data_IF_314937663487
#
_entry.id   IF_314937663487
#
_cell.length_a   1.000
_cell.length_b   1.000
_cell.length_c   1.000
_cell.angle_alpha   90.00
_cell.angle_beta   90.00
_cell.angle_gamma   90.00
#
_symmetry.space_group_name_H-M   'P 1'
#
loop_
_entity.id
_entity.type
_entity.pdbx_description
1 polymer ?
#
# COMPACT_ATOMS: atom_id res chain seq x y z
N UNK A 1 -6.03 -13.30 4.54
CA UNK A 1 -5.83 -13.78 6.21
C UNK A 1 -4.62 -14.48 5.74
N UNK A 2 -4.59 -15.30 4.73
CA UNK A 2 -3.14 -16.22 5.36
C UNK A 2 -1.42 -15.94 5.29
N UNK A 3 -1.53 -14.88 4.20
CA UNK A 3 -0.29 -14.04 4.03
C UNK A 3 -0.10 -13.39 5.23
N UNK A 4 -0.65 -12.44 6.07
CA UNK A 4 -0.37 -12.46 7.52
C UNK A 4 0.01 -12.89 8.47
N UNK A 5 -0.90 -14.28 8.41
CA UNK A 5 -0.18 -15.39 9.66
C UNK A 5 1.14 -16.02 9.14
N UNK A 6 1.44 -16.07 8.04
CA UNK A 6 2.76 -16.80 7.19
C UNK A 6 3.71 -16.06 8.09
N UNK A 7 3.68 -14.48 7.67
CA UNK A 7 4.51 -12.97 8.25
C UNK A 7 4.73 -13.15 10.09
N UNK A 8 3.67 -13.64 10.20
CA UNK A 8 3.63 -13.94 11.74
C UNK A 8 4.30 -15.34 12.54
N UNK A 9 4.39 -16.02 11.64
CA UNK A 9 4.93 -17.42 11.89
C UNK A 9 6.97 -17.13 11.09
N UNK A 10 7.38 -16.04 10.58
CA UNK A 10 8.17 -15.86 10.88
C UNK A 10 9.40 -14.63 11.70
N UNK A 11 8.33 -14.50 12.55
CA UNK A 11 8.40 -13.81 13.59
C UNK A 11 9.16 -14.59 14.66
N UNK A 12 10.62 -14.39 15.02
CA UNK A 12 11.06 -15.16 16.17
C UNK A 12 11.00 -14.19 17.42
N UNK A 13 10.81 -13.47 17.92
CA UNK A 13 11.50 -12.31 18.82
C UNK A 13 10.50 -11.36 19.00
N UNK A 14 9.83 -10.94 20.42
CA UNK A 14 8.98 -10.02 20.63
C UNK A 14 9.65 -8.15 19.91
N UNK A 15 11.03 -8.07 19.50
CA UNK A 15 11.43 -7.40 18.84
C UNK A 15 11.07 -7.09 17.36
N UNK A 16 10.81 -8.36 16.55
CA UNK A 16 10.16 -8.70 15.48
C UNK A 16 9.29 -7.74 14.68
N UNK A 17 9.41 -6.60 13.77
CA UNK A 17 8.54 -6.25 12.59
C UNK A 17 7.70 -7.23 12.37
N UNK A 18 5.89 -7.26 11.92
CA UNK A 18 5.66 -8.26 11.10
C UNK A 18 6.22 -8.39 9.61
N UNK A 19 7.20 -7.38 9.19
CA UNK A 19 7.65 -7.46 7.94
C UNK A 19 9.36 -7.31 8.31
N UNK A 20 9.53 -8.23 7.49
CA UNK A 20 11.70 -8.22 7.65
C UNK A 20 11.89 -9.07 6.79
N UNK A 21 13.62 -9.09 6.61
CA UNK A 21 13.95 -10.53 5.56
C UNK A 21 14.90 -10.97 6.60
N UNK A 22 15.60 -12.27 5.73
CA UNK A 22 16.84 -12.59 6.03
C UNK A 22 18.37 -11.98 5.97
N UNK A 23 18.96 -11.87 6.16
CA UNK A 23 20.14 -10.87 6.72
C UNK A 23 21.51 -11.80 7.02
N UNK A 24 22.87 -11.76 6.92
CA UNK A 24 23.84 -12.30 7.36
C UNK A 24 24.03 -12.93 8.63
N UNK A 25 23.61 -11.98 9.28
CA UNK A 25 23.64 -11.80 10.79
C UNK A 25 22.18 -12.41 11.34
N UNK A 26 21.07 -12.94 10.77
CA UNK A 26 19.58 -13.11 11.40
C UNK A 26 18.65 -12.39 10.30
N UNK A 27 17.47 -12.32 10.94
CA UNK A 27 16.56 -11.13 10.50
C UNK A 27 16.66 -9.72 10.31
N UNK A 28 16.59 -8.95 9.67
CA UNK A 28 16.20 -8.02 9.51
C UNK A 28 14.79 -6.98 9.64
N UNK A 29 14.81 -6.28 10.15
CA UNK A 29 13.41 -5.59 10.14
C UNK A 29 13.15 -4.69 9.05
N UNK A 30 12.20 -4.53 8.34
CA UNK A 30 12.18 -4.15 6.99
C UNK A 30 11.77 -2.29 7.26
N UNK A 31 12.54 -1.79 6.91
CA UNK A 31 13.39 0.05 7.04
C UNK A 31 11.97 0.16 5.75
N UNK A 32 11.43 1.86 6.15
CA UNK A 32 11.13 2.72 4.78
C UNK A 32 12.57 2.51 4.11
N UNK A 33 13.45 2.91 3.97
CA UNK A 33 13.94 3.13 2.96
C UNK A 33 14.61 2.36 2.13
N UNK A 34 14.61 1.04 2.87
CA UNK A 34 15.28 -0.56 2.17
C UNK A 34 13.54 -0.52 1.69
N UNK A 35 12.48 -0.74 1.99
CA UNK A 35 11.73 -0.88 1.11
C UNK A 35 11.05 0.13 -0.29
N UNK A 36 11.00 1.04 -0.08
CA UNK A 36 11.03 2.27 -1.28
C UNK A 36 12.32 2.03 -2.24
N UNK A 37 13.61 1.62 -1.54
CA UNK A 37 14.67 0.91 -2.93
C UNK A 37 14.13 0.06 -3.63
N UNK A 38 13.45 -0.79 -2.73
CA UNK A 38 13.07 -2.65 -3.45
C UNK A 38 12.34 -1.92 -4.59
N UNK A 39 10.88 -1.47 -3.92
CA UNK A 39 9.53 -1.14 -4.95
C UNK A 39 10.33 0.23 -6.02
N UNK A 40 10.48 0.70 -5.59
CA UNK A 40 11.28 1.49 -7.32
C UNK A 40 12.39 0.44 -7.71
N UNK A 41 13.12 -0.03 -7.48
CA UNK A 41 13.48 -1.37 -8.75
C UNK A 41 12.74 -1.94 -9.53
N UNK A 42 11.60 -2.59 -8.40
CA UNK A 42 10.49 -3.38 -9.11
C UNK A 42 9.74 -2.83 -10.26
N UNK A 43 9.03 -1.56 -9.96
CA UNK A 43 8.98 -0.39 -10.73
C UNK A 43 9.30 -0.10 -12.26
N UNK A 44 10.84 0.25 -11.83
CA UNK A 44 11.62 0.73 -12.89
C UNK A 44 11.45 -0.87 -14.07
N UNK A 45 11.98 -2.02 -13.46
CA UNK A 45 12.03 -2.82 -13.95
C UNK A 45 10.55 -3.46 -15.04
N UNK A 46 8.95 -2.86 -14.44
CA UNK A 46 8.02 -2.92 -15.03
C UNK A 46 7.53 -1.98 -16.18
N UNK A 47 8.90 -0.93 -16.35
CA UNK A 47 8.76 0.26 -17.08
C UNK A 47 7.76 1.32 -16.23
N UNK A 48 7.36 1.14 -15.21
CA UNK A 48 6.74 2.50 -14.52
C UNK A 48 7.53 3.23 -13.16
N UNK A 49 8.24 3.92 -13.43
CA UNK A 49 9.33 3.92 -12.85
C UNK A 49 9.34 5.26 -11.82
N UNK A 50 7.78 5.92 -11.95
CA UNK A 50 7.08 6.78 -11.65
C UNK A 50 6.46 6.77 -10.34
N UNK A 51 6.12 5.24 -10.23
CA UNK A 51 5.12 4.65 -9.19
C UNK A 51 6.18 4.38 -7.78
N UNK A 52 5.78 5.06 -6.75
CA UNK A 52 6.36 5.21 -5.23
C UNK A 52 5.42 4.23 -4.64
N UNK A 53 5.54 4.18 -2.95
CA UNK A 53 4.86 3.50 -1.95
C UNK A 53 3.71 4.38 -1.70
N UNK A 54 3.76 5.94 -2.05
CA UNK A 54 2.43 7.05 -1.92
C UNK A 54 1.46 6.83 -2.76
N UNK A 55 1.83 6.40 -4.01
CA UNK A 55 0.98 6.31 -5.21
C UNK A 55 0.05 5.23 -4.97
N UNK A 56 0.20 4.00 -3.98
CA UNK A 56 -0.38 2.64 -3.67
C UNK A 56 -1.88 3.82 -2.67
N UNK A 57 -0.99 4.56 -1.62
CA UNK A 57 -1.89 5.01 -0.60
C UNK A 57 -3.23 6.12 -1.51
N UNK A 58 -2.82 7.03 -2.54
CA UNK A 58 -3.57 7.77 -3.39
C UNK A 58 -4.52 7.10 -4.05
N UNK A 59 -3.96 5.96 -4.54
CA UNK A 59 -4.94 5.02 -5.81
C UNK A 59 -5.79 4.22 -4.76
N UNK A 60 -5.41 3.88 -3.29
CA UNK A 60 -6.63 3.06 -2.56
C UNK A 60 -7.72 3.94 -2.01
N UNK A 61 -7.10 5.34 -1.75
CA UNK A 61 -8.45 6.22 -1.15
C UNK A 61 -8.93 6.86 -2.13
N UNK A 62 -8.41 7.31 -3.62
CA UNK A 62 -9.10 7.28 -5.07
C UNK A 62 -10.30 6.65 -5.43
N UNK A 63 -10.09 5.30 -5.26
CA UNK A 63 -11.08 3.80 -5.59
C UNK A 63 -11.59 3.86 -4.61
N UNK A 64 -11.50 4.19 -2.95
CA UNK A 64 -12.90 4.24 -2.31
C UNK A 64 -13.85 5.59 -2.04
N UNK A 65 -13.41 6.16 -2.43
CA UNK A 65 -14.20 7.07 -2.79
C UNK A 65 -15.11 7.42 -3.99
N UNK A 66 -14.71 6.91 -5.18
CA UNK A 66 -15.07 6.58 -6.74
C UNK A 66 -16.22 5.31 -6.34
N UNK A 67 -16.34 4.29 -5.44
CA UNK A 67 -17.19 3.27 -4.95
C UNK A 67 -17.98 3.69 -4.00
N UNK A 68 -17.87 5.18 -3.58
CA UNK A 68 -18.78 5.89 -2.49
C UNK A 68 -19.07 5.74 -1.18
N UNK A 69 -17.63 5.17 -0.71
CA UNK A 69 -16.94 5.04 1.05
C UNK A 69 -17.38 6.61 1.07
N UNK A 70 -17.63 6.77 2.28
CA UNK A 70 -17.66 8.49 3.01
C UNK A 70 -16.63 8.42 3.21
N UNK A 71 -16.70 9.71 2.87
CA UNK A 71 -15.56 10.73 2.90
C UNK A 71 -14.29 10.59 4.93
N UNK A 72 -14.96 10.42 5.38
CA UNK A 72 -14.87 11.09 6.94
C UNK A 72 -14.34 9.42 6.97
N UNK A 73 -14.53 8.37 6.81
CA UNK A 73 -14.33 6.94 6.91
C UNK A 73 -12.80 6.72 6.35
N UNK A 74 -13.02 7.28 5.07
CA UNK A 74 -11.30 7.32 4.01
C UNK A 74 -10.36 8.22 4.97
N UNK A 75 -10.81 9.09 5.32
CA UNK A 75 -10.46 10.32 6.40
C UNK A 75 -9.52 9.72 8.12
N UNK A 76 -10.57 8.56 8.27
CA UNK A 76 -9.97 7.59 9.22
C UNK A 76 -9.06 6.70 8.90
N UNK A 77 -9.48 6.08 7.97
CA UNK A 77 -8.21 5.09 7.72
C UNK A 77 -6.97 5.53 7.02
N UNK A 78 -7.21 6.95 6.41
CA UNK A 78 -5.89 7.09 6.06
C UNK A 78 -4.78 8.19 6.77
N UNK A 79 -5.93 8.54 8.63
CA UNK A 79 -4.72 9.10 9.42
C UNK A 79 -4.80 10.13 8.63
N UNK A 80 -5.92 11.14 7.82
CA UNK A 80 -6.02 12.43 7.56
C UNK A 80 -6.93 13.19 8.51
N UNK A 81 -6.06 14.30 9.08
CA UNK A 81 -6.80 15.28 10.15
C UNK A 81 -7.50 16.36 9.71
N UNK A 82 -6.74 16.63 8.58
CA UNK A 82 -6.98 18.02 7.42
C UNK A 82 -7.62 17.57 6.39
N UNK A 83 -8.14 18.79 5.47
CA UNK A 83 -8.51 18.36 3.75
C UNK A 83 -8.10 17.70 2.90
N UNK A 84 -6.76 17.50 3.17
CA UNK A 84 -5.17 17.05 2.38
C UNK A 84 -5.87 15.72 1.23
N UNK A 85 -7.06 15.29 1.77
CA UNK A 85 -7.70 13.87 1.06
C UNK A 85 -8.07 14.53 -0.53
N UNK A 86 -8.51 15.96 -0.55
CA UNK A 86 -8.89 16.68 -1.61
C UNK A 86 -7.72 16.72 -2.50
N UNK A 87 -6.59 16.68 -2.38
CA UNK A 87 -5.35 17.02 -3.08
C UNK A 87 -5.09 15.49 -3.78
N UNK A 88 -5.71 14.24 -3.02
CA UNK A 88 -5.18 12.85 -3.11
C UNK A 88 -6.28 12.20 -4.47
N UNK A 89 -7.48 12.36 -3.73
CA UNK A 89 -8.75 11.78 -4.79
C UNK A 89 -8.99 12.49 -5.72
N UNK A 90 -8.57 11.63 -6.74
CA UNK A 90 -9.11 12.14 -8.08
C UNK A 90 -10.15 11.67 -8.55
N UNK A 91 -10.87 12.04 -9.44
CA UNK A 91 -12.21 11.65 -10.04
C UNK A 91 -11.93 9.78 -10.92
N UNK A 92 -12.41 8.94 -10.80
CA UNK A 92 -12.11 7.99 -11.89
C UNK A 92 -13.75 8.02 -12.49
N UNK A 93 -13.56 7.38 -13.92
CA UNK A 93 -14.16 7.13 -15.38
C UNK A 93 -15.17 5.63 -14.50
N UNK A 94 -16.51 5.24 -14.87
CA UNK A 94 -16.90 4.45 -14.46
C UNK A 94 -16.13 3.34 -14.84
N UNK A 95 -15.50 3.27 -16.37
CA UNK A 95 -14.62 1.96 -17.00
C UNK A 95 -13.38 1.75 -15.90
N UNK A 96 -13.20 2.68 -15.63
CA UNK A 96 -11.41 2.99 -14.78
C UNK A 96 -11.66 2.24 -13.60
N UNK A 97 -13.05 2.51 -12.71
CA UNK A 97 -13.65 1.76 -11.37
C UNK A 97 -13.88 0.09 -11.59
N UNK A 98 -14.56 -0.21 -12.62
CA UNK A 98 -14.79 -1.45 -13.24
C UNK A 98 -13.60 -2.30 -13.22
N UNK A 99 -12.48 -1.95 -14.37
CA UNK A 99 -11.30 -2.59 -14.23
C UNK A 99 -10.73 -2.43 -13.11
N UNK A 100 -10.70 -1.72 -12.17
CA UNK A 100 -9.99 -1.51 -11.18
C UNK A 100 -9.92 -2.33 -9.57
N UNK A 101 -11.91 -3.31 -9.93
CA UNK A 101 -12.05 -3.56 -9.25
C UNK A 101 -11.85 -5.14 -9.73
N UNK A 102 -12.29 -5.35 -10.94
CA UNK A 102 -12.25 -6.89 -11.33
C UNK A 102 -10.46 -7.29 -11.51
N UNK A 103 -9.77 -6.63 -11.51
CA UNK A 103 -7.75 -6.89 -10.73
C UNK A 103 -8.31 -6.54 -9.40
N UNK A 104 -8.93 -6.70 -8.37
CA UNK A 104 -9.16 -7.00 -7.18
C UNK A 104 -9.45 -7.63 -6.78
N UNK A 105 -10.18 -8.39 -7.34
CA UNK A 105 -11.27 -9.82 -7.41
C UNK A 105 -10.24 -11.16 -8.19
N UNK A 106 -9.12 -10.81 -8.23
CA UNK A 106 -8.52 -12.12 -8.77
C UNK A 106 -7.62 -12.37 -7.40
#
# INVERSE_FOLDING_TARGET
VRAIEQRRQATTSDTDSLFGYEGPKGRINLSKRHANQVLAAAWHDLGRPHLTCHSFRVGGATLQHAVGININEIKSLGRWTTDCYKRYVKPLSREEVITSLSILEL
#
